data_IF_746318335501
#
_entry.id   IF_746318335501
#
_cell.length_a   1.000
_cell.length_b   1.000
_cell.length_c   1.000
_cell.angle_alpha   90.00
_cell.angle_beta   90.00
_cell.angle_gamma   90.00
#
_symmetry.space_group_name_H-M   'P 1'
#
loop_
_entity.id
_entity.type
_entity.pdbx_description
1 polymer ?
#
# COMPACT_ATOMS: atom_id res chain seq x y z
N UNK A 1 -5.27 -31.55 6.51
CA UNK A 1 -5.31 -31.85 5.21
C UNK A 1 -5.92 -30.77 4.37
N UNK A 2 -5.13 -29.88 3.51
CA UNK A 2 -5.42 -28.81 3.73
C UNK A 2 -6.79 -28.90 2.03
N UNK A 3 -7.17 -28.47 1.99
CA UNK A 3 -8.71 -28.47 0.86
C UNK A 3 -7.51 -28.78 -0.38
N UNK A 4 -7.81 -29.57 -1.18
CA UNK A 4 -7.04 -29.00 -2.52
C UNK A 4 -8.02 -28.27 -3.82
N UNK A 5 -9.46 -27.74 -3.06
CA UNK A 5 -10.30 -26.98 -4.00
C UNK A 5 -9.51 -25.97 -4.03
N UNK A 6 -9.38 -25.69 -2.79
CA UNK A 6 -8.77 -23.99 -2.58
C UNK A 6 -7.42 -23.73 -3.44
N UNK A 7 -6.79 -24.60 -4.23
CA UNK A 7 -5.36 -24.42 -4.74
C UNK A 7 -6.05 -24.41 -5.91
N UNK A 8 -6.68 -25.08 -6.41
CA UNK A 8 -7.19 -24.97 -7.95
C UNK A 8 -7.68 -24.06 -8.45
N UNK A 9 -8.58 -23.12 -7.38
CA UNK A 9 -8.90 -22.17 -7.51
C UNK A 9 -8.24 -20.92 -8.14
N UNK A 10 -7.50 -20.51 -7.29
CA UNK A 10 -6.36 -19.84 -7.32
C UNK A 10 -5.18 -19.78 -7.96
N UNK A 11 -5.21 -21.41 -8.82
CA UNK A 11 -4.43 -21.09 -9.98
C UNK A 11 -5.10 -21.33 -11.40
N UNK A 12 -6.78 -21.15 -11.41
CA UNK A 12 -7.02 -20.38 -12.61
C UNK A 12 -7.37 -18.72 -12.63
N UNK A 13 -7.04 -18.10 -11.25
CA UNK A 13 -7.00 -16.99 -10.98
C UNK A 13 -6.30 -16.07 -11.63
N UNK A 14 -5.25 -17.17 -10.85
CA UNK A 14 -3.73 -16.42 -11.30
C UNK A 14 -3.35 -16.47 -12.89
N UNK A 15 -3.96 -17.66 -13.64
CA UNK A 15 -3.97 -17.75 -14.97
C UNK A 15 -4.40 -16.64 -15.31
N UNK A 16 -5.90 -16.09 -15.13
CA UNK A 16 -6.59 -14.68 -15.73
C UNK A 16 -6.06 -13.94 -15.07
N UNK A 17 -5.36 -13.42 -14.26
CA UNK A 17 -4.56 -12.33 -13.70
C UNK A 17 -3.48 -12.16 -15.01
N UNK A 18 -2.40 -13.04 -14.76
CA UNK A 18 -1.46 -13.36 -16.65
C UNK A 18 -1.92 -12.61 -17.84
N UNK A 19 -3.10 -12.56 -17.87
CA UNK A 19 -4.27 -12.44 -19.36
C UNK A 19 -4.53 -10.63 -18.99
N UNK A 20 -3.98 -10.20 -17.95
CA UNK A 20 -4.43 -8.69 -18.25
C UNK A 20 -3.21 -7.89 -18.90
N UNK A 21 -4.03 -6.49 -19.16
CA UNK A 21 -3.61 -5.34 -19.82
C UNK A 21 -2.19 -5.71 -19.14
N UNK A 22 -0.80 -6.03 -19.74
CA UNK A 22 0.69 -5.73 -19.13
C UNK A 22 0.74 -4.64 -18.03
N UNK A 23 0.02 -3.57 -18.46
CA UNK A 23 0.23 -2.09 -17.49
C UNK A 23 -0.24 -2.07 -15.94
N UNK A 24 -1.80 -3.40 -16.08
CA UNK A 24 -1.93 -3.19 -14.83
C UNK A 24 -1.69 -4.69 -13.44
N UNK A 25 -1.16 -5.52 -14.41
CA UNK A 25 0.12 -6.20 -13.52
C UNK A 25 1.58 -5.61 -12.91
N UNK A 26 1.60 -4.92 -14.18
CA UNK A 26 3.21 -4.28 -13.44
C UNK A 26 3.32 -3.22 -12.73
N UNK A 27 2.27 -2.37 -12.67
CA UNK A 27 1.73 -1.44 -11.40
C UNK A 27 1.42 -1.96 -9.99
N UNK A 28 0.50 -3.38 -9.89
CA UNK A 28 0.10 -4.03 -8.76
C UNK A 28 1.56 -4.65 -8.34
N UNK A 29 2.35 -5.06 -9.13
CA UNK A 29 3.81 -6.47 -8.36
C UNK A 29 4.48 -4.77 -8.01
N UNK A 30 4.73 -3.67 -8.70
CA UNK A 30 5.62 -2.58 -8.69
C UNK A 30 5.54 -1.93 -6.90
N UNK A 31 4.23 -2.13 -6.97
CA UNK A 31 3.51 -1.71 -5.32
C UNK A 31 4.10 -2.95 -4.29
N UNK A 32 3.78 -4.14 -4.75
CA UNK A 32 4.02 -5.20 -4.25
C UNK A 32 5.44 -5.26 -3.60
N UNK A 33 6.74 -4.29 -4.16
CA UNK A 33 7.66 -5.04 -4.50
C UNK A 33 8.45 -3.72 -3.61
N UNK A 34 7.33 -2.68 -3.91
CA UNK A 34 8.07 -1.52 -2.86
C UNK A 34 7.92 -1.84 -1.53
N UNK A 35 6.52 -2.60 -1.30
CA UNK A 35 5.98 -2.76 0.13
C UNK A 35 7.15 -4.09 0.95
N UNK A 36 7.49 -4.87 0.25
CA UNK A 36 8.69 -5.88 0.53
C UNK A 36 9.89 -4.77 0.85
N UNK A 37 10.03 -4.61 1.78
CA UNK A 37 11.46 -3.89 2.48
C UNK A 37 12.50 -4.42 2.22
N UNK A 38 12.59 -5.73 2.96
CA UNK A 38 14.17 -6.47 2.93
C UNK A 38 14.36 -7.49 1.86
N UNK A 39 13.09 -7.44 0.56
CA UNK A 39 13.18 -8.23 -0.73
C UNK A 39 13.18 -10.27 -0.11
N UNK A 40 12.55 -10.12 0.99
CA UNK A 40 12.11 -11.85 1.09
C UNK A 40 11.11 -12.71 0.35
N UNK A 41 9.87 -11.69 -0.94
CA UNK A 41 9.38 -11.83 -1.45
C UNK A 41 8.18 -12.00 -1.00
N UNK A 42 7.94 -11.72 0.51
CA UNK A 42 6.85 -11.45 1.49
C UNK A 42 6.57 -10.11 2.07
N UNK A 43 5.05 -9.21 2.21
CA UNK A 43 4.90 -8.32 2.81
C UNK A 43 4.08 -8.44 4.10
N UNK A 44 4.90 -8.29 5.39
CA UNK A 44 3.91 -8.35 6.93
C UNK A 44 4.51 -7.56 7.63
N UNK A 45 4.47 -7.93 8.51
CA UNK A 45 4.03 -7.16 10.11
C UNK A 45 5.73 -6.34 10.26
N UNK A 46 6.90 -7.53 9.89
CA UNK A 46 8.51 -7.00 9.56
C UNK A 46 8.58 -5.59 8.97
N UNK A 47 8.28 -5.83 8.00
CA UNK A 47 7.92 -4.62 6.76
C UNK A 47 7.36 -2.93 7.40
N UNK A 48 6.40 -3.61 7.60
CA UNK A 48 5.00 -2.20 8.10
C UNK A 48 5.64 -1.61 9.66
N UNK A 49 6.93 -2.43 10.45
CA UNK A 49 8.00 -1.90 11.91
C UNK A 49 9.03 -1.94 10.97
N UNK A 50 9.77 -1.71 10.22
CA UNK A 50 10.57 -1.17 9.50
C UNK A 50 10.50 -0.08 8.81
N UNK A 51 9.11 0.38 8.07
CA UNK A 51 8.87 1.39 7.22
C UNK A 51 8.27 2.68 8.92
N UNK A 52 8.30 2.19 9.67
CA UNK A 52 8.14 2.94 11.41
C UNK A 52 9.31 3.75 11.45
N UNK A 53 10.00 2.81 11.57
CA UNK A 53 11.89 2.71 12.11
C UNK A 53 12.34 3.90 11.54
N UNK A 54 12.09 3.71 9.82
CA UNK A 54 12.37 4.48 9.12
C UNK A 54 11.76 5.88 8.81
N UNK A 55 10.58 5.91 9.33
CA UNK A 55 9.85 7.10 9.20
C UNK A 55 10.08 7.75 10.57
N UNK A 56 10.68 7.58 11.92
CA UNK A 56 11.21 7.79 12.81
C UNK A 56 12.68 8.56 12.81
N UNK A 57 13.30 7.75 11.97
CA UNK A 57 15.01 8.43 11.52
C UNK A 57 14.95 9.12 10.48
N UNK A 58 14.05 9.62 9.68
CA UNK A 58 13.94 10.38 8.56
C UNK A 58 13.96 11.32 9.20
N UNK A 59 12.35 11.72 9.76
CA UNK A 59 11.68 12.69 10.27
C UNK A 59 12.14 12.66 11.63
N UNK A 60 13.42 12.61 12.09
CA UNK A 60 13.79 13.05 13.32
C UNK A 60 13.46 13.00 14.50
N UNK A 61 12.42 12.25 14.47
CA UNK A 61 10.90 12.35 15.51
C UNK A 61 11.82 11.40 16.95
N UNK A 62 11.27 12.10 18.08
CA UNK A 62 11.87 11.57 19.46
C UNK A 62 10.40 11.96 20.58
N UNK A 63 10.37 10.57 21.49
CA UNK A 63 10.09 10.91 22.72
C UNK A 63 8.55 10.75 21.92
N UNK A 64 7.24 11.38 22.84
CA UNK A 64 6.00 10.79 22.14
C UNK A 64 5.54 11.13 21.18
N UNK A 65 6.21 11.86 19.73
CA UNK A 65 5.97 11.80 18.65
C UNK A 65 6.63 10.66 17.75
N UNK A 66 7.48 9.85 18.43
CA UNK A 66 8.10 8.44 18.19
C UNK A 66 7.35 7.65 18.47
N UNK A 67 6.89 7.47 19.84
CA UNK A 67 6.14 6.30 20.35
C UNK A 67 4.60 6.47 19.83
N UNK A 68 4.15 7.49 19.20
CA UNK A 68 2.92 7.95 18.70
C UNK A 68 3.01 7.17 17.02
N UNK A 69 4.19 7.31 16.62
CA UNK A 69 4.14 6.43 15.08
C UNK A 69 3.90 4.95 15.12
N UNK A 70 5.25 4.80 16.41
CA UNK A 70 5.05 3.23 16.54
C UNK A 70 3.87 2.65 17.12
N UNK A 71 3.21 3.33 17.76
CA UNK A 71 1.44 2.85 17.65
C UNK A 71 0.99 2.89 16.95
N UNK A 72 0.77 4.06 15.90
CA UNK A 72 0.18 4.01 14.89
C UNK A 72 0.71 2.82 13.68
N UNK A 73 1.81 2.60 13.53
CA UNK A 73 2.64 1.63 12.69
C UNK A 73 2.12 0.33 13.36
N UNK A 74 2.11 0.48 14.53
CA UNK A 74 1.45 -1.53 14.96
C UNK A 74 0.42 -1.72 14.52
N UNK A 75 -0.56 -0.69 14.78
CA UNK A 75 -2.00 -0.65 14.36
C UNK A 75 -2.44 -1.21 13.24
N UNK A 76 -1.36 -0.86 12.19
CA UNK A 76 -1.52 -1.47 10.70
C UNK A 76 -0.94 -2.63 10.69
N UNK A 77 -0.43 -2.61 10.99
CA UNK A 77 0.47 -4.12 11.33
C UNK A 77 0.02 -5.30 11.89
N UNK A 78 -0.64 -5.12 12.82
CA UNK A 78 -1.86 -6.16 13.41
C UNK A 78 -2.79 -6.37 12.78
N UNK A 79 -3.60 -4.80 11.88
CA UNK A 79 -4.67 -5.06 11.40
C UNK A 79 -4.72 -5.98 9.76
N UNK A 80 -3.24 -5.88 9.33
CA UNK A 80 -2.52 -6.79 7.83
C UNK A 80 -2.11 -8.04 8.01
N UNK A 81 -2.34 -8.31 9.84
CA UNK A 81 -1.29 -9.80 10.19
C UNK A 81 -2.81 -10.50 10.87
N UNK A 82 -3.94 -10.30 11.19
CA UNK A 82 -4.65 -11.04 12.05
C UNK A 82 -6.06 -11.42 11.30
N UNK A 83 -6.52 -10.60 10.09
CA UNK A 83 -7.50 -10.75 9.54
C UNK A 83 -7.68 -11.98 8.62
N UNK A 84 -8.23 -12.77 8.08
CA UNK A 84 -8.66 -13.75 6.94
C UNK A 84 -10.07 -13.18 7.18
N UNK A 85 -9.84 -12.15 5.75
CA UNK A 85 -9.32 -12.25 4.35
C UNK A 85 -9.06 -10.67 4.12
N UNK A 86 -7.64 -10.36 4.74
CA UNK A 86 -6.81 -9.11 3.44
C UNK A 86 -5.66 -9.88 3.26
N UNK A 87 -6.01 -11.10 2.12
CA UNK A 87 -4.94 -11.77 1.46
C UNK A 87 -3.79 -10.73 0.65
N UNK A 88 -3.90 -9.45 1.13
CA UNK A 88 -2.63 -8.72 0.50
C UNK A 88 -1.51 -8.41 1.37
N UNK A 89 -1.65 -9.00 3.00
CA UNK A 89 -0.72 -8.43 3.38
C UNK A 89 -0.40 -9.86 4.58
N UNK A 90 -1.03 -11.32 4.31
CA UNK A 90 -0.27 -12.52 4.83
C UNK A 90 1.14 -12.39 4.59
N UNK A 91 2.16 -12.96 4.82
CA UNK A 91 3.12 -13.79 4.34
C UNK A 91 2.79 -14.66 3.15
N UNK A 92 2.89 -14.56 2.17
CA UNK A 92 2.15 -15.03 0.91
C UNK A 92 3.07 -14.40 -0.42
N UNK A 93 3.50 -15.72 -1.21
CA UNK A 93 3.94 -15.54 -2.13
C UNK A 93 3.64 -14.71 -3.27
N UNK A 94 4.18 -13.96 -4.36
CA UNK A 94 3.62 -13.08 -5.81
C UNK A 94 2.07 -13.73 -5.98
N UNK A 95 2.12 -14.49 -6.24
CA UNK A 95 0.98 -15.29 -6.72
C UNK A 95 -0.73 -14.43 -6.32
N UNK A 96 -0.41 -15.08 -4.72
CA UNK A 96 -1.30 -14.82 -3.23
C UNK A 96 -1.84 -13.78 -3.25
N UNK A 97 -1.12 -12.69 -3.41
CA UNK A 97 -1.32 -11.26 -3.29
C UNK A 97 -1.60 -10.69 -4.25
N UNK A 98 -1.18 -10.97 -5.67
CA UNK A 98 -2.45 -10.92 -6.93
C UNK A 98 -3.78 -11.39 -6.70
N UNK A 99 -3.81 -12.32 -6.18
CA UNK A 99 -5.08 -12.81 -6.49
C UNK A 99 -5.92 -11.86 -5.44
N UNK A 100 -5.17 -11.88 -3.89
CA UNK A 100 -6.02 -10.71 -2.92
C UNK A 100 -6.60 -9.26 -3.59
N UNK A 101 -5.25 -8.77 -4.18
CA UNK A 101 -5.62 -7.55 -4.83
C UNK A 101 -6.95 -7.66 -5.67
N UNK A 102 -6.84 -9.06 -6.91
CA UNK A 102 -8.00 -9.46 -7.83
C UNK A 102 -9.33 -9.22 -7.27
N UNK A 103 -9.36 -9.84 -5.96
CA UNK A 103 -10.56 -10.82 -5.49
C UNK A 103 -11.08 -9.36 -4.90
N UNK A 104 -10.58 -7.87 -4.70
CA UNK A 104 -11.50 -7.23 -3.92
C UNK A 104 -12.33 -6.31 -5.59
N UNK A 105 -12.35 -6.40 -7.06
CA UNK A 105 -12.91 -5.90 -7.96
C UNK A 105 -14.53 -6.93 -7.56
N UNK A 106 -14.74 -7.86 -7.56
CA UNK A 106 -15.68 -8.42 -7.05
C UNK A 106 -16.52 -8.45 -5.98
N UNK A 107 -15.48 -8.52 -4.97
CA UNK A 107 -16.19 -8.56 -3.27
C UNK A 107 -16.39 -6.90 -2.40
N UNK A 108 -17.04 -6.43 -2.29
CA UNK A 108 -17.71 -5.11 -1.70
C UNK A 108 -16.79 -5.16 -0.24
N UNK A 109 -16.80 -6.44 0.69
CA UNK A 109 -16.36 -6.57 1.89
C UNK A 109 -14.74 -6.44 1.87
N UNK A 110 -14.45 -6.83 1.31
CA UNK A 110 -12.69 -7.06 0.95
C UNK A 110 -12.42 -5.21 0.48
N UNK A 111 -12.97 -4.97 -0.47
CA UNK A 111 -13.03 -3.36 -0.54
C UNK A 111 -12.83 -2.46 0.17
N UNK A 112 -14.14 -2.80 1.24
CA UNK A 112 -14.25 -1.85 2.27
C UNK A 112 -12.95 -2.23 3.55
N UNK A 113 -12.81 -3.56 3.67
CA UNK A 113 -11.29 -4.07 4.47
C UNK A 113 -10.32 -3.46 3.91
N UNK A 114 -9.95 -3.40 2.93
CA UNK A 114 -8.63 -2.55 2.18
C UNK A 114 -8.96 -0.93 2.19
N UNK A 115 -9.95 -0.41 2.13
CA UNK A 115 -10.50 1.09 2.72
C UNK A 115 -9.46 1.07 3.92
N UNK A 116 -9.75 0.55 4.71
CA UNK A 116 -9.73 0.69 6.30
C UNK A 116 -8.33 0.52 6.67
N UNK A 117 -7.71 -0.39 5.85
CA UNK A 117 -6.43 -0.62 5.56
C UNK A 117 -5.52 0.86 5.62
N UNK A 118 -6.11 1.43 4.34
CA UNK A 118 -5.43 2.64 3.80
C UNK A 118 -6.02 3.49 4.78
N UNK A 119 -7.03 3.75 5.43
CA UNK A 119 -7.71 5.01 6.30
C UNK A 119 -6.39 5.01 7.63
N UNK A 120 -6.06 3.53 8.20
CA UNK A 120 -5.20 3.54 8.85
C UNK A 120 -3.65 4.09 8.78
N UNK A 121 -3.17 3.91 7.28
CA UNK A 121 -1.82 4.07 6.96
C UNK A 121 -1.82 5.36 6.51
N UNK A 122 -3.16 6.16 6.78
CA UNK A 122 -2.64 7.59 6.61
C UNK A 122 -2.65 8.08 8.24
N UNK A 123 -3.85 7.48 9.07
CA UNK A 123 -3.22 8.18 10.71
C UNK A 123 -1.85 7.82 10.98
N UNK A 124 -1.61 6.82 10.36
CA UNK A 124 -0.20 6.21 10.69
C UNK A 124 0.97 6.99 9.93
N UNK A 125 0.87 7.74 8.68
CA UNK A 125 1.49 8.97 8.16
C UNK A 125 1.52 10.34 9.14
N UNK A 126 0.34 10.88 9.61
CA UNK A 126 -0.49 11.73 10.53
C UNK A 126 -0.12 11.36 11.52
N UNK A 127 1.19 11.63 12.21
CA UNK A 127 1.70 11.56 13.46
C UNK A 127 0.84 12.58 14.67
N UNK A 128 0.55 13.93 14.02
CA UNK A 128 0.52 14.71 14.50
C UNK A 128 -1.20 15.15 14.77
N UNK A 129 -1.89 14.18 14.59
CA UNK A 129 -3.70 14.15 14.07
C UNK A 129 -4.57 15.17 13.83
N UNK A 130 -3.58 16.01 12.48
CA UNK A 130 -4.19 17.09 12.48
C UNK A 130 -5.52 17.12 10.89
N UNK A 131 -5.83 15.68 11.17
CA UNK A 131 -6.37 15.30 9.61
C UNK A 131 -5.40 15.55 8.34
N UNK A 132 -4.50 16.35 7.79
CA UNK A 132 -4.04 16.59 7.04
C UNK A 132 -2.48 16.22 6.89
N UNK A 133 -2.08 15.78 5.48
CA UNK A 133 -0.32 15.49 5.28
C UNK A 133 -0.25 16.18 4.18
N UNK A 134 0.67 17.19 4.75
CA UNK A 134 1.62 18.22 4.00
C UNK A 134 2.49 17.33 3.03
N UNK A 135 3.52 17.70 1.94
CA UNK A 135 4.55 17.53 1.27
C UNK A 135 5.50 16.82 1.92
N UNK A 136 5.72 17.82 3.13
CA UNK A 136 7.23 17.28 3.47
C UNK A 136 6.88 16.37 4.41
N UNK A 137 5.79 15.88 5.27
CA UNK A 137 5.02 14.59 5.77
C UNK A 137 5.21 13.65 4.98
N UNK A 138 4.59 14.10 4.05
CA UNK A 138 4.25 12.76 2.86
C UNK A 138 5.98 12.27 2.41
N UNK A 139 6.19 13.39 2.33
CA UNK A 139 7.98 12.83 1.32
C UNK A 139 8.40 12.49 2.64
N UNK A 140 8.39 12.10 3.72
CA UNK A 140 9.18 11.33 4.78
C UNK A 140 8.69 9.73 4.51
N UNK A 141 7.82 10.05 4.66
CA UNK A 141 7.28 8.32 4.24
C UNK A 141 7.86 7.77 3.51
N UNK A 142 7.78 8.67 1.96
CA UNK A 142 7.78 8.45 1.06
C UNK A 142 9.47 7.64 0.78
N UNK A 143 10.29 8.77 1.59
CA UNK A 143 11.69 8.10 1.76
C UNK A 143 12.07 6.76 2.33
N UNK A 144 11.05 6.69 3.08
CA UNK A 144 11.34 5.35 3.82
C UNK A 144 11.08 4.20 2.61
N UNK A 145 10.77 3.84 1.45
CA UNK A 145 10.73 3.09 0.81
C UNK A 145 12.03 3.78 -0.11
N UNK A 146 12.92 4.39 -0.17
CA UNK A 146 13.63 4.91 -0.81
C UNK A 146 13.28 4.96 -2.28
N UNK A 147 11.79 5.57 -2.73
CA UNK A 147 11.65 6.05 -3.60
C UNK A 147 12.08 7.17 -3.89
N UNK A 148 12.27 7.73 -5.79
CA UNK A 148 12.79 9.03 -5.96
C UNK A 148 11.88 10.18 -5.69
N UNK A 149 12.42 11.23 -4.99
CA UNK A 149 11.31 12.24 -4.89
C UNK A 149 10.92 13.03 -6.06
N UNK A 150 11.27 12.87 -7.32
CA UNK A 150 10.38 13.51 -8.68
C UNK A 150 9.23 13.02 -8.81
N UNK A 151 8.34 10.90 -8.17
CA UNK A 151 7.61 10.49 -8.52
C UNK A 151 6.50 11.23 -6.74
N UNK A 152 7.31 11.58 -5.70
CA UNK A 152 6.59 12.04 -4.55
C UNK A 152 5.95 13.39 -5.18
N UNK A 153 6.61 14.55 -5.75
CA UNK A 153 5.35 15.43 -6.09
C UNK A 153 4.27 14.86 -6.93
N UNK A 154 4.86 14.51 -7.83
CA UNK A 154 3.64 13.76 -8.90
C UNK A 154 2.58 13.40 -8.11
N UNK A 155 2.53 12.64 -7.01
CA UNK A 155 1.36 11.82 -6.89
C UNK A 155 1.13 12.66 -5.88
N UNK A 156 1.57 13.41 -5.15
CA UNK A 156 0.87 14.68 -3.78
C UNK A 156 0.18 15.59 -4.85
N UNK A 157 0.77 16.04 -5.88
CA UNK A 157 -0.47 17.16 -6.55
C UNK A 157 -1.87 16.37 -7.55
N UNK A 158 -1.44 14.77 -7.50
CA UNK A 158 -2.11 13.63 -7.46
C UNK A 158 -3.62 14.01 -6.90
N UNK A 159 -2.69 13.62 -5.68
CA UNK A 159 -4.07 13.41 -4.59
C UNK A 159 -4.34 14.52 -3.79
N UNK A 160 -4.18 16.05 -4.15
CA UNK A 160 -4.19 17.16 -3.70
C UNK A 160 -5.00 17.70 -5.13
N UNK A 161 -6.40 17.02 -5.06
CA UNK A 161 -7.24 17.30 -5.77
C UNK A 161 -8.51 18.61 -6.05
N UNK A 162 -8.46 19.39 -4.61
CA UNK A 162 -8.48 20.49 -4.30
C UNK A 162 -7.71 21.74 -4.18
N UNK A 163 -6.39 21.12 -4.44
CA UNK A 163 -5.33 21.80 -4.53
C UNK A 163 -4.86 23.05 -3.36
N UNK A 164 -5.42 22.80 -2.12
CA UNK A 164 -5.54 23.37 -0.64
C UNK A 164 -4.05 23.25 -0.12
N UNK A 165 -2.86 22.22 -1.08
CA UNK A 165 -1.67 21.66 -0.22
C UNK A 165 -1.47 21.11 0.25
N UNK A 166 -2.12 20.22 0.83
CA UNK A 166 -2.11 19.27 2.21
C UNK A 166 -3.42 17.76 1.45
N UNK A 167 -3.24 16.70 2.03
CA UNK A 167 -4.00 15.52 1.24
C UNK A 167 -4.57 15.50 2.65
N UNK A 168 -6.14 15.08 2.30
CA UNK A 168 -7.18 14.95 3.37
C UNK A 168 -6.96 13.29 3.16
N UNK A 169 -7.28 12.66 4.45
CA UNK A 169 -8.27 11.02 4.66
C UNK A 169 -8.79 10.65 3.13
N UNK A 170 -9.65 11.14 2.69
CA UNK A 170 -10.57 11.30 1.81
C UNK A 170 -9.82 10.90 0.69
N UNK A 171 -9.05 12.19 -0.14
CA UNK A 171 -7.89 12.45 -1.16
C UNK A 171 -7.00 10.95 -1.20
N UNK A 172 -6.25 10.62 0.07
CA UNK A 172 -5.61 9.86 0.23
C UNK A 172 -6.05 8.24 -0.23
N UNK A 173 -7.03 7.80 0.81
CA UNK A 173 -7.73 6.96 0.09
C UNK A 173 -8.33 6.86 -1.51
N UNK A 174 -9.05 8.16 -1.68
CA UNK A 174 -9.43 7.67 -3.16
C UNK A 174 -8.41 7.29 -4.25
N UNK A 175 -7.44 8.48 -4.18
CA UNK A 175 -6.02 7.71 -4.98
C UNK A 175 -6.12 6.29 -5.10
N UNK A 176 -5.67 5.63 -3.70
CA UNK A 176 -4.92 4.40 -3.85
C UNK A 176 -6.03 3.31 -3.84
N UNK A 177 -7.22 3.79 -3.95
CA UNK A 177 -8.28 2.93 -4.46
C UNK A 177 -8.07 2.85 -6.27
N UNK A 178 -8.40 4.21 -6.65
CA UNK A 178 -8.35 4.61 -8.29
C UNK A 178 -7.07 4.26 -8.54
N UNK A 179 -5.90 4.16 -7.74
CA UNK A 179 -4.97 3.40 -8.31
C UNK A 179 -4.55 1.79 -8.58
N UNK A 180 -5.41 0.57 -7.56
CA UNK A 180 -5.81 -0.22 -7.61
C UNK A 180 -6.29 -0.70 -8.93
N UNK A 181 -7.76 -0.20 -9.28
CA UNK A 181 -8.90 -0.16 -9.57
C UNK A 181 -8.66 -0.32 -11.04
N UNK A 182 -8.07 1.26 -11.69
CA UNK A 182 -7.71 1.65 -12.77
C UNK A 182 -6.65 0.51 -13.50
N UNK A 183 -7.84 0.34 -15.01
CA UNK A 183 -7.16 -0.92 -15.48
C UNK A 183 -6.36 0.02 -17.07
N UNK A 184 -6.56 1.15 -17.09
CA UNK A 184 -6.27 2.15 -18.40
C UNK A 184 -4.95 2.17 -18.00
N UNK A 185 -4.03 2.62 -19.27
CA UNK A 185 -2.59 2.98 -19.38
C UNK A 185 -2.25 4.18 -18.98
N UNK A 186 -1.69 5.09 -18.08
CA UNK A 186 -1.77 6.25 -18.06
C UNK A 186 -0.22 6.53 -17.02
N UNK A 187 0.03 8.07 -16.72
CA UNK A 187 0.64 8.18 -15.46
C UNK A 187 0.82 7.46 -14.07
N UNK A 188 -0.34 7.67 -13.88
CA UNK A 188 -0.46 7.09 -12.64
C UNK A 188 -0.69 5.35 -12.26
N UNK A 189 -0.27 4.94 -13.40
CA UNK A 189 0.56 3.59 -13.25
C UNK A 189 1.64 3.55 -12.45
N UNK A 190 2.61 5.03 -12.52
CA UNK A 190 3.59 4.79 -11.70
C UNK A 190 3.71 5.36 -10.49
N UNK A 191 2.57 5.77 -10.08
CA UNK A 191 2.13 5.71 -8.47
C UNK A 191 3.78 5.32 -7.19
N UNK A 192 4.28 4.05 -7.52
CA UNK A 192 5.03 4.05 -6.95
C UNK A 192 6.24 3.91 -7.98
N UNK A 193 6.40 4.85 -8.79
CA UNK A 193 8.03 4.94 -9.54
C UNK A 193 8.06 3.99 -10.57
N UNK A 194 9.16 4.13 -11.09
CA UNK A 194 8.88 3.24 -12.68
C UNK A 194 8.23 1.81 -12.64
N UNK A 195 7.85 1.55 -13.29
CA UNK A 195 6.96 0.12 -13.58
C UNK A 195 8.25 -0.83 -13.84
N UNK A 196 8.13 -2.28 -12.82
CA UNK A 196 8.83 -3.38 -12.64
C UNK A 196 8.85 -4.05 -13.77
N UNK A 197 9.84 -4.69 -14.37
CA UNK A 197 9.93 -5.81 -15.37
C UNK A 197 10.03 -7.32 -14.47
N UNK A 198 9.22 -8.05 -14.52
CA UNK A 198 9.51 -8.91 -13.49
C UNK A 198 8.91 -10.25 -14.48
#
# INVERSE_FOLDING_TARGET
MADKSENSFDDELVSEIRQLPNVWLKKIITAIFVWDLDKDGHTGYDDIMDVADKVINIGNLNGKSADDVIECFRDLASHTSDNPPTEVFRVTSLSEQLVAVWRTKDNPSLRESRGKIYSRMFQAIDFNANGFLTFDKYLVFWNAFKLDRRFARMQFDFMDTDQDGKISDEEFLKAHVDYIENTNDGTLNRFFGPLINY
#
